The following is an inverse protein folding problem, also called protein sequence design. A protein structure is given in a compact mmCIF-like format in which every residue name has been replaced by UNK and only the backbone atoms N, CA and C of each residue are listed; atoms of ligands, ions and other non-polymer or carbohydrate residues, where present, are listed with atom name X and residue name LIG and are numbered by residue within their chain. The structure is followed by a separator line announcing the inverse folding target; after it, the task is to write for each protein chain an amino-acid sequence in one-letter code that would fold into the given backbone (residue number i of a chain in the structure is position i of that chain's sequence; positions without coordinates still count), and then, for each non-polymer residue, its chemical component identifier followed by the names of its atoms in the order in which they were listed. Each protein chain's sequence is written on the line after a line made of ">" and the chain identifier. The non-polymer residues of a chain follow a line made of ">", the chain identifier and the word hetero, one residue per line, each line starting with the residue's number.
data_IF_800841066603
#
_entry.id   IF_800841066603
#
_cell.length_a   1.000
_cell.length_b   1.000
_cell.length_c   1.000
_cell.angle_alpha   90.00
_cell.angle_beta   90.00
_cell.angle_gamma   90.00
#
_symmetry.space_group_name_H-M   'P 1'
#
loop_
_entity.id
_entity.type
_entity.pdbx_description
1 polymer ?
#
# COMPACT_ATOMS: atom_id res chain seq x y z
N UNK A 1 -1.46 7.54 -7.60
CA UNK A 1 -1.81 8.11 -6.44
C UNK A 1 -0.85 8.61 -5.32
N UNK A 2 0.66 8.15 -4.62
CA UNK A 2 0.89 8.73 -3.81
C UNK A 2 1.66 10.06 -4.47
N UNK A 3 2.34 9.73 -5.76
CA UNK A 3 3.31 10.58 -6.36
C UNK A 3 2.42 11.84 -6.29
N UNK A 4 1.19 11.99 -7.29
CA UNK A 4 0.53 12.80 -7.45
C UNK A 4 -0.09 13.51 -6.13
N UNK A 5 -0.10 12.67 -4.82
CA UNK A 5 -0.45 13.42 -3.56
C UNK A 5 0.55 14.19 -2.86
N UNK A 6 2.04 13.77 -3.11
CA UNK A 6 3.00 14.35 -2.77
C UNK A 6 3.29 15.87 -3.99
N UNK A 7 3.13 16.00 -4.97
CA UNK A 7 3.24 16.79 -5.95
C UNK A 7 2.24 17.69 -5.44
N UNK A 8 1.09 17.51 -4.90
CA UNK A 8 0.10 18.38 -4.81
C UNK A 8 0.51 18.76 -3.62
N UNK A 9 1.36 18.71 -2.91
CA UNK A 9 1.83 19.29 -1.28
C UNK A 9 1.47 18.33 -0.20
N UNK A 10 0.98 16.89 0.01
CA UNK A 10 0.14 16.10 0.81
C UNK A 10 1.44 15.74 1.28
N UNK A 11 1.74 15.28 2.55
CA UNK A 11 2.09 14.06 3.34
C UNK A 11 1.74 12.81 3.40
N UNK A 12 1.84 12.07 2.64
CA UNK A 12 1.60 10.45 2.79
C UNK A 12 1.86 9.47 3.37
N UNK A 13 1.46 9.52 4.37
CA UNK A 13 2.09 8.37 6.03
C UNK A 13 2.23 6.97 5.61
N UNK A 14 1.61 6.10 4.75
CA UNK A 14 1.33 4.94 4.09
C UNK A 14 0.07 4.77 2.84
N UNK A 15 0.55 3.00 3.22
CA UNK A 15 -1.03 3.38 2.52
C UNK A 15 -1.33 1.46 2.92
N UNK A 16 -2.80 2.04 2.41
CA UNK A 16 -3.59 0.92 3.22
C UNK A 16 -4.89 0.35 1.93
N UNK A 17 -5.00 -0.94 2.09
CA UNK A 17 -5.49 -2.14 1.15
C UNK A 17 -6.52 -2.96 1.93
N UNK A 18 -7.68 -2.94 1.14
CA UNK A 18 -8.34 -4.28 1.67
C UNK A 18 -7.92 -5.71 1.54
N UNK A 19 -7.48 -6.03 0.25
CA UNK A 19 -6.68 -7.23 -0.40
C UNK A 19 -5.50 -7.14 -0.55
N UNK A 20 -4.24 -7.52 -0.14
CA UNK A 20 -2.65 -7.75 -0.65
C UNK A 20 -2.88 -9.23 -2.04
N UNK A 21 -2.12 -8.50 -2.95
CA UNK A 21 -2.26 -9.31 -4.66
C UNK A 21 -1.19 -9.51 -4.78
N UNK A 22 0.00 -8.79 -4.29
CA UNK A 22 1.14 -8.24 -4.96
C UNK A 22 1.91 -6.94 -5.11
N UNK A 23 1.51 -5.96 -4.46
CA UNK A 23 1.50 -4.53 -4.27
C UNK A 23 2.77 -4.32 -3.32
N UNK A 24 2.81 -4.94 -2.13
CA UNK A 24 3.59 -4.95 -0.73
C UNK A 24 5.64 -4.54 -1.59
N UNK A 25 5.95 -5.35 -2.36
CA UNK A 25 7.39 -5.17 -2.72
C UNK A 25 7.63 -3.67 -3.03
N UNK A 26 6.42 -3.21 -3.77
CA UNK A 26 7.17 -1.68 -4.63
C UNK A 26 6.56 -0.87 -3.34
N UNK A 27 5.37 -1.02 -2.45
CA UNK A 27 5.42 0.37 -1.43
C UNK A 27 6.26 0.23 -0.69
N UNK A 28 6.95 -1.30 -0.27
CA UNK A 28 8.18 -1.38 0.73
C UNK A 28 9.32 -0.78 -0.18
N UNK A 29 9.88 -0.79 -1.26
CA UNK A 29 10.58 0.03 -1.93
C UNK A 29 10.63 1.51 -1.82
N UNK A 30 9.21 1.84 -2.18
CA UNK A 30 9.02 3.30 -2.11
C UNK A 30 9.44 3.98 -0.61
N UNK A 31 9.41 3.04 0.71
CA UNK A 31 9.50 3.29 1.57
C UNK A 31 8.51 3.57 2.53
N UNK A 32 7.26 3.21 1.91
CA UNK A 32 6.11 3.26 2.61
C UNK A 32 5.46 2.57 3.70
N UNK A 33 4.92 2.59 4.79
CA UNK A 33 4.63 1.92 5.50
C UNK A 33 3.11 1.49 4.48
N UNK A 34 2.91 -0.35 4.70
CA UNK A 34 1.72 -0.53 3.73
C UNK A 34 1.43 -1.55 5.04
N UNK A 35 -0.08 -1.38 4.90
CA UNK A 35 -1.14 -2.54 5.49
C UNK A 35 -1.93 -3.28 4.31
N UNK A 36 -2.40 -4.58 4.61
CA UNK A 36 -3.60 -5.10 3.89
C UNK A 36 -4.80 -5.61 5.40
N UNK A 37 -5.82 -5.37 5.07
CA UNK A 37 -6.55 -6.32 5.94
C UNK A 37 -7.06 -7.39 5.88
N UNK A 38 -7.11 -8.02 4.63
CA UNK A 38 -6.21 -9.55 4.18
C UNK A 38 -5.90 -9.67 3.24
N UNK A 39 -5.24 -10.84 3.71
CA UNK A 39 -3.91 -11.47 2.40
C UNK A 39 -5.08 -12.97 1.74
N UNK A 40 -4.23 -13.46 0.65
CA UNK A 40 -5.20 -14.36 -0.15
C UNK A 40 -5.02 -15.36 0.45
N UNK A 41 -4.60 -16.05 1.75
CA UNK A 41 -4.52 -17.51 2.52
C UNK A 41 -6.32 -16.58 3.42
N UNK A 42 -6.30 -15.65 3.86
CA UNK A 42 -7.61 -15.33 4.34
C UNK A 42 -8.53 -15.09 3.54
N UNK A 43 -8.89 -15.39 2.10
CA UNK A 43 -10.06 -15.83 1.54
C UNK A 43 -10.06 -17.24 0.74
N UNK A 44 -8.66 -18.07 1.34
CA UNK A 44 -9.24 -19.68 0.76
C UNK A 44 -8.36 -19.43 -0.20
N UNK A 45 -7.54 -18.80 -1.06
CA UNK A 45 -6.99 -18.18 -2.15
C UNK A 45 -5.47 -18.60 -2.64
#
# INVERSE_FOLDING_TARGET
>A
AVEALQEAGAIVVGVAVIVERGAKPKIDEAGFEYRAAYQLADLGL
#
